data_IF_699992226330
#
_entry.id   IF_699992226330
#
_cell.length_a   1.000
_cell.length_b   1.000
_cell.length_c   1.000
_cell.angle_alpha   90.00
_cell.angle_beta   90.00
_cell.angle_gamma   90.00
#
_symmetry.space_group_name_H-M   'P 1'
#
loop_
_entity.id
_entity.type
_entity.pdbx_description
1 polymer ?
#
# COMPACT_ATOMS: atom_id res chain seq x y z
N UNK A 1 -5.88 6.51 -3.35
CA UNK A 1 -4.83 6.38 -3.95
C UNK A 1 -4.17 7.86 -3.94
N UNK A 2 -2.84 7.86 -4.08
CA UNK A 2 -1.83 8.90 -3.97
C UNK A 2 -0.78 8.76 -4.97
N UNK A 3 -0.25 9.76 -5.35
CA UNK A 3 1.29 9.17 -6.50
C UNK A 3 1.82 8.18 -6.25
N UNK A 4 2.51 8.64 -4.71
CA UNK A 4 3.21 7.38 -4.38
C UNK A 4 3.03 5.96 -3.94
N UNK A 5 1.79 5.40 -4.21
CA UNK A 5 1.04 4.40 -4.26
C UNK A 5 1.16 3.97 -5.82
N UNK A 6 1.22 4.67 -6.89
CA UNK A 6 1.16 4.70 -8.09
C UNK A 6 2.84 4.26 -8.61
N UNK A 7 3.96 4.91 -8.13
CA UNK A 7 4.93 5.03 -8.34
C UNK A 7 5.77 3.30 -7.91
N UNK A 8 5.39 3.01 -6.18
CA UNK A 8 5.25 1.49 -6.15
C UNK A 8 4.79 0.70 -6.71
N UNK A 9 3.47 0.83 -7.65
CA UNK A 9 3.34 -0.20 -8.25
C UNK A 9 3.86 -0.32 -9.79
N UNK A 10 4.05 0.58 -10.04
CA UNK A 10 5.12 1.41 -11.25
C UNK A 10 6.39 0.44 -11.50
N UNK A 11 6.94 0.21 -10.22
CA UNK A 11 8.01 -0.43 -9.81
C UNK A 11 7.83 -1.40 -9.36
N UNK A 12 6.99 -2.42 -9.00
CA UNK A 12 6.77 -3.63 -8.73
C UNK A 12 6.45 -4.07 -10.12
N UNK A 13 5.91 -3.71 -10.92
CA UNK A 13 5.65 -4.16 -12.36
C UNK A 13 6.82 -4.66 -13.33
N UNK A 14 7.93 -3.36 -13.09
CA UNK A 14 9.16 -3.28 -13.92
C UNK A 14 9.89 -4.48 -13.29
N UNK A 15 10.03 -4.46 -12.06
CA UNK A 15 11.09 -5.10 -11.54
C UNK A 15 10.83 -6.48 -10.63
N UNK A 16 9.18 -6.60 -10.65
CA UNK A 16 8.38 -7.72 -10.55
C UNK A 16 8.25 -7.90 -8.64
N UNK A 17 8.53 -7.41 -7.94
CA UNK A 17 8.51 -7.23 -6.63
C UNK A 17 9.15 -6.66 -5.52
N UNK A 18 8.21 -6.49 -4.71
CA UNK A 18 9.30 -5.24 -3.63
C UNK A 18 8.73 -5.51 -1.98
N UNK A 19 9.90 -4.96 -1.34
CA UNK A 19 9.50 -4.88 -0.34
C UNK A 19 9.96 -3.45 0.39
N UNK A 20 8.81 -3.17 1.34
CA UNK A 20 9.33 -1.67 1.78
C UNK A 20 10.64 -1.29 1.79
N UNK A 21 11.77 -1.99 3.06
CA UNK A 21 12.91 -1.95 3.10
C UNK A 21 13.51 -1.03 1.92
N UNK A 22 13.34 -2.36 0.96
CA UNK A 22 14.02 -1.80 -0.32
C UNK A 22 13.83 -0.90 -0.97
N UNK A 23 12.38 -0.55 -1.10
CA UNK A 23 12.34 0.98 -1.60
C UNK A 23 12.67 1.84 -1.01
N UNK A 24 12.65 2.25 0.51
CA UNK A 24 13.12 3.25 1.19
C UNK A 24 14.69 3.11 1.23
N UNK A 25 15.26 2.68 0.03
CA UNK A 25 17.02 2.69 -0.20
C UNK A 25 16.89 3.04 -1.36
N UNK A 26 15.72 3.15 -2.66
CA UNK A 26 15.78 3.11 -3.66
C UNK A 26 16.23 4.71 -3.79
N UNK A 27 17.00 5.60 -4.31
CA UNK A 27 17.19 6.65 -4.80
C UNK A 27 15.69 7.55 -5.49
N UNK A 28 14.60 6.64 -6.15
CA UNK A 28 13.60 7.13 -6.39
C UNK A 28 12.37 7.50 -5.48
N UNK A 29 12.78 6.86 -3.91
CA UNK A 29 11.77 6.96 -3.34
C UNK A 29 12.22 7.80 -1.88
N UNK A 30 11.66 9.28 -2.07
CA UNK A 30 11.71 9.79 -1.29
C UNK A 30 11.20 10.14 0.51
N UNK A 31 10.62 8.85 0.52
CA UNK A 31 9.79 8.38 1.81
C UNK A 31 10.54 7.29 2.82
N UNK A 32 10.41 7.43 3.97
CA UNK A 32 11.02 6.48 5.19
C UNK A 32 10.04 4.97 4.85
N UNK A 33 10.83 3.96 5.14
CA UNK A 33 10.74 2.62 5.30
C UNK A 33 9.24 2.30 6.07
N UNK A 34 8.70 3.37 7.18
CA UNK A 34 7.43 3.26 7.81
C UNK A 34 6.15 3.81 6.81
N UNK A 35 6.30 4.57 5.84
CA UNK A 35 5.57 5.29 5.12
C UNK A 35 5.55 4.43 4.15
N UNK A 36 6.35 4.12 3.71
CA UNK A 36 6.22 2.88 2.35
C UNK A 36 5.67 1.17 3.06
N UNK A 37 5.64 0.39 3.85
CA UNK A 37 5.11 -0.44 4.41
C UNK A 37 3.65 0.25 4.86
N UNK A 38 3.35 1.34 4.69
CA UNK A 38 1.66 1.75 5.59
C UNK A 38 1.41 1.54 3.92
N UNK A 39 1.76 1.88 3.05
CA UNK A 39 1.26 2.53 1.71
C UNK A 39 0.85 0.91 1.32
N UNK A 40 2.34 -0.28 1.44
CA UNK A 40 1.90 -1.38 0.84
C UNK A 40 0.76 -2.22 1.33
N UNK A 41 0.40 -1.96 2.69
CA UNK A 41 -0.89 -2.34 3.27
C UNK A 41 -1.87 -1.89 2.75
N UNK A 42 -1.76 -0.63 2.48
CA UNK A 42 -3.31 0.08 1.43
C UNK A 42 -3.68 -0.53 0.40
N UNK A 43 -2.27 -0.58 -0.69
CA UNK A 43 -2.79 -1.21 -2.24
C UNK A 43 -3.16 -2.51 -2.10
N UNK A 44 -2.47 -3.46 -0.66
CA UNK A 44 -2.69 -4.70 -0.32
C UNK A 44 -4.43 -4.93 -0.22
N UNK A 45 -5.00 -4.12 0.66
CA UNK A 45 -5.96 -3.96 0.97
C UNK A 45 -7.17 -3.26 0.15
N UNK A 46 -6.76 -2.79 -1.40
CA UNK A 46 -7.47 -2.37 -2.88
C UNK A 46 -7.30 -3.83 -3.60
N UNK A 47 -6.61 -4.73 -2.95
CA UNK A 47 -6.09 -5.51 -4.01
C UNK A 47 -5.52 -5.09 -5.24
N UNK A 48 -4.48 -4.45 -5.04
CA UNK A 48 -3.64 -3.88 -6.25
C UNK A 48 -2.24 -4.59 -6.07
N UNK A 49 -1.95 -5.15 -4.91
CA UNK A 49 -0.68 -5.83 -4.65
C UNK A 49 -1.09 -7.01 -3.67
N UNK A 50 -0.17 -7.96 -3.80
CA UNK A 50 -0.51 -9.05 -2.64
C UNK A 50 1.02 -9.70 -2.33
N UNK A 51 1.07 -10.14 -1.12
CA UNK A 51 2.13 -10.88 -0.52
C UNK A 51 2.82 -12.18 -1.22
N UNK A 52 3.92 -12.26 -1.62
CA UNK A 52 4.16 -13.77 -2.06
C UNK A 52 5.22 -14.37 -0.80
N UNK A 53 6.19 -13.46 -0.05
CA UNK A 53 6.89 -13.91 1.14
C UNK A 53 6.95 -12.63 2.02
N UNK A 54 6.59 -13.00 3.26
CA UNK A 54 6.49 -12.21 3.99
C UNK A 54 6.29 -10.46 3.97
N UNK A 55 7.08 -9.80 4.05
CA UNK A 55 6.80 -8.09 3.82
C UNK A 55 7.01 -8.12 2.21
N UNK A 56 7.09 -8.80 1.04
CA UNK A 56 7.37 -8.78 -0.41
C UNK A 56 6.10 -9.11 -1.15
N UNK A 57 6.06 -7.88 -1.90
CA UNK A 57 4.63 -7.87 -2.52
C UNK A 57 4.66 -7.88 -3.89
N UNK A 58 4.19 -8.48 -4.63
CA UNK A 58 3.79 -8.52 -6.08
C UNK A 58 2.86 -8.02 -6.43
N UNK A 59 2.63 -7.79 -7.83
CA UNK A 59 1.26 -6.85 -8.56
C UNK A 59 0.32 -8.22 -9.03
N UNK A 60 -1.26 -7.63 -8.71
CA UNK A 60 -1.96 -8.34 -8.65
C UNK A 60 -2.42 -7.87 -10.36
N UNK A 61 -3.62 -9.09 -10.65
CA UNK A 61 -3.91 -8.71 -11.99
C UNK A 61 -5.01 -7.21 -12.32
N UNK A 62 -5.47 -6.86 -11.22
CA UNK A 62 -6.60 -5.74 -10.72
C UNK A 62 -5.12 -4.44 -10.81
N UNK A 63 -4.27 -4.47 -10.30
CA UNK A 63 -3.01 -3.44 -10.22
C UNK A 63 -2.88 -3.37 -11.58
N UNK A 64 -1.87 -4.24 -12.52
CA UNK A 64 -1.96 -4.37 -13.78
C UNK A 64 -3.27 -3.59 -14.75
N UNK A 65 -4.15 -4.40 -14.51
CA UNK A 65 -5.05 -3.15 -15.27
C UNK A 65 -5.42 -1.83 -14.51
N UNK A 66 -5.01 -1.87 -13.47
CA UNK A 66 -5.39 -0.19 -13.08
C UNK A 66 -4.24 0.49 -13.83
N UNK A 67 -2.78 0.25 -13.64
CA UNK A 67 -1.68 0.73 -14.75
C UNK A 67 -2.04 0.90 -15.99
N UNK A 68 -2.30 0.53 -16.51
CA UNK A 68 -2.97 0.23 -17.90
C UNK A 68 -4.40 1.20 -17.92
N UNK A 69 -4.49 1.72 -17.32
CA UNK A 69 -6.11 3.04 -17.65
C UNK A 69 -7.55 1.85 -17.50
N UNK A 70 -7.15 0.56 -17.36
CA UNK A 70 -8.70 -0.20 -17.47
C UNK A 70 -9.23 -0.17 -16.19
N UNK A 71 -9.19 0.07 -15.08
CA UNK A 71 -9.40 0.01 -13.69
C UNK A 71 -9.33 1.32 -13.19
N UNK A 72 -10.75 1.96 -12.70
CA UNK A 72 -10.78 3.20 -12.32
C UNK A 72 -10.44 2.99 -10.68
N UNK A 73 -9.60 4.08 -10.04
CA UNK A 73 -9.37 3.33 -8.43
C UNK A 73 -10.53 4.47 -7.66
N UNK A 74 -10.85 4.88 -7.89
CA UNK A 74 -12.44 5.82 -7.94
C UNK A 74 -13.16 4.63 -7.31
N UNK A 75 -13.36 3.80 -7.93
CA UNK A 75 -14.14 2.22 -7.42
C UNK A 75 -13.43 1.50 -7.15
N UNK A 76 -12.67 1.54 -6.22
CA UNK A 76 -12.10 0.23 -5.32
C UNK A 76 -12.49 0.95 -3.64
N UNK A 77 -12.21 -0.37 -2.91
CA UNK A 77 -12.24 0.09 -1.16
C UNK A 77 -11.57 1.16 -0.89
N UNK A 78 -12.48 2.21 0.06
CA UNK A 78 -11.37 2.85 0.70
C UNK A 78 -10.78 2.18 1.80
N UNK A 79 -9.43 1.86 2.52
CA UNK A 79 -9.04 1.46 3.30
C UNK A 79 -9.40 2.28 4.78
N UNK A 80 -9.75 0.99 5.37
CA UNK A 80 -10.06 1.69 6.71
C UNK A 80 -9.22 1.30 7.46
N UNK A 81 -8.51 1.83 8.50
CA UNK A 81 -7.31 1.81 9.62
C UNK A 81 -7.19 0.46 10.29
N UNK A 82 -8.49 0.35 10.40
CA UNK A 82 -8.67 -0.98 11.53
C UNK A 82 -8.87 -2.31 10.37
N UNK A 83 -8.88 -2.44 8.94
CA UNK A 83 -8.41 -2.88 8.16
C UNK A 83 -7.17 -3.24 7.72
N UNK A 84 -6.45 -2.40 7.93
CA UNK A 84 -5.03 -2.12 7.17
C UNK A 84 -3.97 -2.46 8.61
N UNK A 85 -4.40 -2.40 9.87
CA UNK A 85 -3.56 -2.06 10.71
C UNK A 85 -4.60 -3.22 11.94
N UNK A 86 -3.64 -4.13 12.53
CA UNK A 86 -3.97 -4.81 13.83
C UNK A 86 -4.21 -3.98 14.63
N UNK A 87 -5.14 -3.99 15.78
CA UNK A 87 -5.11 -2.85 16.70
C UNK A 87 -3.81 -2.60 17.53
N UNK A 88 -3.16 -3.44 17.73
CA UNK A 88 -1.04 -2.82 18.17
C UNK A 88 -0.53 -2.41 16.59
N UNK A 89 -0.83 -2.63 15.42
CA UNK A 89 0.19 -2.36 14.18
C UNK A 89 -0.02 -1.15 13.78
N UNK A 90 0.15 -0.13 14.70
CA UNK A 90 -0.28 1.56 13.89
C UNK A 90 1.05 1.71 13.90
N UNK A 91 1.57 2.64 13.08
CA UNK A 91 2.82 3.39 12.99
C UNK A 91 3.41 4.38 13.92
N UNK A 92 4.93 4.49 14.54
CA UNK A 92 5.16 5.41 15.16
C UNK A 92 4.63 6.31 14.86
N UNK A 93 4.38 7.29 15.92
CA UNK A 93 3.49 8.95 15.55
C UNK A 93 2.06 8.93 15.36
N UNK A 94 1.37 7.48 15.59
CA UNK A 94 -0.17 7.71 15.27
C UNK A 94 -0.29 7.55 16.31
N UNK A 95 -1.56 8.30 17.13
CA UNK A 95 -2.75 7.79 18.55
C UNK A 95 -3.87 7.50 17.53
N UNK A 96 -4.29 6.44 18.04
CA UNK A 96 -5.83 6.22 17.31
C UNK A 96 -6.46 6.85 18.61
N UNK A 97 -7.02 7.97 18.00
CA UNK A 97 -7.92 9.19 18.90
C UNK A 97 -9.37 7.82 19.13
N UNK A 98 -10.21 8.45 20.20
CA UNK A 98 -11.12 7.69 20.65
C UNK A 98 -12.58 7.84 19.03
N UNK A 99 -12.43 6.54 18.32
CA UNK A 99 -13.14 5.90 17.30
C UNK A 99 -14.44 6.32 18.32
N UNK A 100 -15.15 7.38 17.45
CA UNK A 100 -16.59 7.85 17.85
C UNK A 100 -17.39 6.64 17.14
N UNK A 101 -17.75 5.74 17.30
CA UNK A 101 -18.92 5.22 16.16
C UNK A 101 -20.43 6.31 16.54
N UNK A 102 -21.08 6.51 15.84
CA UNK A 102 -22.01 7.26 16.03
C UNK A 102 -23.24 6.23 15.80
N UNK A 103 -23.86 5.60 16.38
CA UNK A 103 -24.90 4.50 16.37
C UNK A 103 -26.16 5.38 16.11
#
# INVERSE_FOLDING_TARGET
MMQLDERIMEYIDREGWVSPRLLARERGFPETEGVIRDRCKRLRYTGFIEPFHGEMYDITIEGQLYLDGEIDARHQPFPKASAVFGRWDFPPGWTPGPVRFRI
#
